data_IF_057252391886
#
_entry.id   IF_057252391886
#
_cell.length_a   1.000
_cell.length_b   1.000
_cell.length_c   1.000
_cell.angle_alpha   90.00
_cell.angle_beta   90.00
_cell.angle_gamma   90.00
#
_symmetry.space_group_name_H-M   'P 1'
#
loop_
_entity.id
_entity.type
_entity.pdbx_description
1 polymer ?
#
# COMPACT_ATOMS: atom_id res chain seq x y z
N UNK A 1 -15.74 18.21 22.88
CA UNK A 1 -17.05 17.12 22.43
C UNK A 1 -16.34 16.04 21.18
N UNK A 2 -16.58 16.78 20.09
CA UNK A 2 -16.56 16.15 18.84
C UNK A 2 -15.25 15.90 18.25
N UNK A 3 -14.07 16.88 18.78
CA UNK A 3 -12.88 16.34 18.14
C UNK A 3 -12.39 15.83 19.06
N UNK A 4 -12.45 15.53 20.27
CA UNK A 4 -12.09 14.49 21.60
C UNK A 4 -12.32 13.22 21.00
N UNK A 5 -13.88 12.82 20.61
CA UNK A 5 -14.41 11.64 20.37
C UNK A 5 -13.32 11.14 18.59
N UNK A 6 -13.03 12.19 17.97
CA UNK A 6 -12.13 11.93 17.02
C UNK A 6 -11.02 11.62 16.98
N UNK A 7 -10.65 11.86 18.06
CA UNK A 7 -9.00 12.11 18.16
C UNK A 7 -9.09 10.61 19.10
N UNK A 8 -10.15 10.43 19.90
CA UNK A 8 -9.75 8.76 20.68
C UNK A 8 -9.78 7.74 19.16
N UNK A 9 -10.66 7.97 18.38
CA UNK A 9 -10.74 6.89 16.98
C UNK A 9 -9.25 6.76 16.28
N UNK A 10 -8.89 8.38 16.24
CA UNK A 10 -7.39 8.24 15.56
C UNK A 10 -6.44 7.50 16.45
N UNK A 11 -6.40 7.36 18.02
CA UNK A 11 -5.45 7.09 18.87
C UNK A 11 -5.57 5.59 19.13
N UNK A 12 -6.72 5.16 18.78
CA UNK A 12 -7.30 3.45 18.74
C UNK A 12 -6.67 3.29 17.23
N UNK A 13 -6.89 3.14 16.33
CA UNK A 13 -6.17 3.04 15.05
C UNK A 13 -5.00 3.18 14.98
N UNK A 14 -4.30 4.33 15.52
CA UNK A 14 -2.63 4.45 15.21
C UNK A 14 -2.05 3.27 16.57
N UNK A 15 -2.86 3.58 17.66
CA UNK A 15 -2.17 2.53 18.24
C UNK A 15 -2.10 1.04 18.01
N UNK A 16 -3.33 0.47 17.63
CA UNK A 16 -3.18 -0.54 16.99
C UNK A 16 -2.13 -0.86 15.63
N UNK A 17 -1.68 0.05 14.77
CA UNK A 17 -0.71 -0.06 13.59
C UNK A 17 0.60 0.30 14.63
N UNK A 18 0.88 0.89 15.59
CA UNK A 18 2.44 1.45 15.38
C UNK A 18 2.81 0.24 16.25
N UNK A 19 2.16 -0.77 16.79
CA UNK A 19 2.98 -1.85 17.57
C UNK A 19 3.61 -2.56 16.04
N UNK A 20 3.37 -2.15 15.29
CA UNK A 20 4.05 -3.70 14.07
C UNK A 20 4.96 -2.67 13.18
N UNK A 21 5.33 -1.39 13.65
CA UNK A 21 6.43 -0.13 13.41
C UNK A 21 7.69 -0.82 13.70
N UNK A 22 8.95 -1.34 12.87
CA UNK A 22 10.20 -1.45 12.77
C UNK A 22 10.48 -3.00 12.50
N UNK A 23 11.50 -3.70 12.80
CA UNK A 23 11.98 -4.62 12.97
C UNK A 23 12.13 -5.48 14.82
N UNK A 24 11.51 -4.44 15.55
CA UNK A 24 11.14 -5.14 16.55
C UNK A 24 9.37 -5.51 16.24
N UNK A 25 8.84 -4.81 15.67
CA UNK A 25 7.29 -4.61 15.49
C UNK A 25 6.69 -6.09 16.04
N UNK A 26 5.35 -5.82 16.34
CA UNK A 26 4.86 -7.45 17.30
C UNK A 26 3.69 -7.42 16.15
N UNK A 27 3.39 -8.54 16.45
CA UNK A 27 2.42 -9.57 15.39
C UNK A 27 1.23 -8.89 15.61
N UNK A 28 -0.32 -8.63 15.18
CA UNK A 28 -1.32 -7.85 15.40
C UNK A 28 -2.19 -9.17 14.95
N UNK A 29 -3.15 -10.03 15.58
CA UNK A 29 -3.80 -10.35 15.09
C UNK A 29 -5.19 -9.82 14.65
N UNK A 30 -5.76 -10.64 13.81
CA UNK A 30 -6.83 -9.89 13.05
C UNK A 30 -7.99 -11.10 12.99
N UNK A 31 -9.13 -10.85 13.37
CA UNK A 31 -10.44 -12.01 13.13
C UNK A 31 -10.62 -12.14 12.05
N UNK A 32 -11.02 -13.33 11.32
CA UNK A 32 -11.74 -13.78 9.84
C UNK A 32 -13.22 -14.37 10.05
N UNK A 33 -13.97 -14.19 9.97
CA UNK A 33 -15.53 -14.54 9.52
C UNK A 33 -15.55 -16.17 9.63
N UNK A 34 -14.26 -16.67 8.60
CA UNK A 34 -14.19 -17.89 8.62
C UNK A 34 -12.68 -18.06 8.54
N UNK A 35 -12.57 -19.51 8.79
CA UNK A 35 -11.48 -19.66 8.55
C UNK A 35 -10.62 -19.74 10.32
N UNK A 36 -9.10 -19.61 9.85
CA UNK A 36 -8.19 -19.28 10.99
C UNK A 36 -7.93 -17.59 10.78
N UNK A 37 -7.35 -17.27 12.03
CA UNK A 37 -6.93 -15.43 11.67
C UNK A 37 -5.77 -15.36 11.58
N UNK A 38 -5.60 -14.03 10.79
CA UNK A 38 -4.55 -13.65 10.15
C UNK A 38 -3.62 -12.93 11.21
N UNK A 39 -2.61 -13.52 11.17
CA UNK A 39 -1.47 -12.79 11.97
C UNK A 39 -0.28 -11.94 10.98
N UNK A 40 -0.43 -10.34 11.43
CA UNK A 40 0.34 -9.40 10.48
C UNK A 40 0.97 -8.61 11.51
N UNK A 41 1.94 -7.75 10.44
CA UNK A 41 3.02 -7.09 10.67
C UNK A 41 2.69 -5.51 9.69
N UNK A 42 1.38 -6.24 8.58
CA UNK A 42 1.61 -5.15 7.60
C UNK A 42 0.97 -4.19 8.66
N UNK A 43 0.92 -2.85 8.83
CA UNK A 43 -0.09 -1.38 8.90
C UNK A 43 -1.45 -1.09 8.33
N UNK A 44 -1.07 -1.34 6.39
CA UNK A 44 -2.26 -1.73 5.62
C UNK A 44 -3.34 -2.22 6.48
N UNK A 45 -2.98 -3.96 6.13
CA UNK A 45 -4.03 -4.48 6.38
C UNK A 45 -4.53 -4.48 8.00
N UNK A 46 -3.73 -4.24 8.65
CA UNK A 46 -4.18 -3.87 10.54
C UNK A 46 -4.91 -2.75 10.40
N UNK A 47 -4.42 -1.51 9.60
CA UNK A 47 -5.76 -0.52 9.25
C UNK A 47 -6.77 -0.49 8.55
N UNK A 48 -6.96 -1.17 7.69
CA UNK A 48 -8.36 -1.82 6.82
C UNK A 48 -8.75 -2.60 7.98
N UNK A 49 -8.94 -3.32 8.60
CA UNK A 49 -9.78 -3.97 9.83
C UNK A 49 -10.03 -3.18 10.84
N UNK A 50 -9.74 -1.68 10.66
CA UNK A 50 -10.52 -1.11 12.10
C UNK A 50 -11.64 -0.44 11.64
N UNK A 51 -12.50 -0.67 12.55
CA UNK A 51 -13.90 0.09 12.16
C UNK A 51 -14.40 -0.20 13.54
N UNK A 52 -15.10 1.05 14.29
CA UNK A 52 -15.64 1.53 15.55
C UNK A 52 -16.95 1.99 15.25
N UNK A 53 -17.23 1.53 16.28
CA UNK A 53 -18.73 1.58 16.78
C UNK A 53 -19.61 3.03 16.86
N UNK A 54 -18.44 3.59 17.63
CA UNK A 54 -19.30 5.23 17.46
C UNK A 54 -18.74 6.21 16.86
N UNK A 55 -20.22 6.44 15.78
CA UNK A 55 -19.90 7.61 14.35
C UNK A 55 -18.74 8.67 14.68
N UNK A 56 -18.34 9.16 15.53
CA UNK A 56 -16.94 10.20 15.53
C UNK A 56 -16.04 9.54 15.74
N UNK A 57 -15.98 8.80 16.89
CA UNK A 57 -14.55 7.87 16.86
C UNK A 57 -14.15 7.28 15.41
N UNK A 58 -15.27 6.19 14.15
CA UNK A 58 -14.60 6.05 12.90
C UNK A 58 -14.90 6.98 12.79
N UNK A 59 -15.18 8.30 12.30
CA UNK A 59 -14.39 9.31 11.64
C UNK A 59 -13.34 9.26 11.49
N UNK A 60 -13.16 9.46 12.64
CA UNK A 60 -11.42 9.70 13.10
C UNK A 60 -10.49 8.76 12.34
N UNK A 61 -10.91 7.17 12.90
CA UNK A 61 -9.90 6.25 12.25
C UNK A 61 -10.39 6.26 10.76
N UNK A 62 -11.47 6.72 9.74
CA UNK A 62 -11.18 6.63 8.56
C UNK A 62 -10.51 7.52 7.85
N UNK A 63 -10.46 8.66 8.20
CA UNK A 63 -9.25 10.09 7.84
C UNK A 63 -7.94 9.40 7.89
N UNK A 64 -7.44 8.31 9.51
CA UNK A 64 -6.37 8.29 9.01
C UNK A 64 -5.89 7.21 8.26
N UNK A 65 -6.82 6.14 8.02
CA UNK A 65 -6.77 4.98 7.25
C UNK A 65 -6.58 5.48 5.67
N UNK A 66 -7.36 6.90 5.62
CA UNK A 66 -7.20 7.49 4.18
C UNK A 66 -5.54 7.77 4.18
N UNK A 67 -5.18 8.40 5.10
CA UNK A 67 -3.68 8.74 4.73
C UNK A 67 -2.41 7.51 5.11
N UNK A 68 -3.10 6.28 5.55
CA UNK A 68 -2.39 4.89 5.38
C UNK A 68 -2.44 4.94 3.82
N UNK A 69 -4.00 4.28 3.52
CA UNK A 69 -3.67 4.02 2.35
C UNK A 69 -3.15 4.89 0.51
N UNK A 70 -3.31 6.48 1.17
CA UNK A 70 -2.68 7.67 0.12
C UNK A 70 -1.00 7.07 0.46
N UNK A 71 -0.39 7.08 1.07
CA UNK A 71 1.02 6.74 1.31
C UNK A 71 1.58 5.61 0.86
N UNK A 72 0.67 4.42 0.94
CA UNK A 72 0.51 3.16 0.23
C UNK A 72 0.43 2.86 -2.02
N UNK A 73 -0.46 3.83 -1.70
CA UNK A 73 -0.83 4.48 -3.35
C UNK A 73 0.59 4.66 -4.12
N UNK A 74 1.08 5.72 -3.28
CA UNK A 74 2.15 6.91 -3.83
C UNK A 74 3.41 6.15 -3.50
N UNK A 75 4.19 5.03 -2.87
CA UNK A 75 5.15 5.08 -2.39
C UNK A 75 5.41 3.31 -2.08
N UNK A 76 4.25 2.73 -2.32
CA UNK A 76 3.95 1.44 -1.60
C UNK A 76 4.70 0.57 -0.65
N UNK A 77 5.21 1.38 0.40
CA UNK A 77 5.59 1.64 2.46
C UNK A 77 5.45 2.94 2.68
N UNK A 78 6.03 2.78 4.20
CA UNK A 78 5.87 3.79 5.15
C UNK A 78 4.57 4.10 6.00
N UNK A 79 3.39 3.34 5.54
CA UNK A 79 1.87 3.39 6.23
C UNK A 79 2.02 3.46 7.59
N UNK A 80 2.55 2.92 8.11
CA UNK A 80 3.03 2.56 9.48
C UNK A 80 3.79 3.92 10.23
N UNK A 81 4.68 4.89 9.10
CA UNK A 81 5.27 5.68 9.44
C UNK A 81 3.94 6.99 9.47
N UNK A 82 3.61 6.43 8.31
CA UNK A 82 2.54 7.76 8.19
C UNK A 82 1.11 7.73 9.08
N UNK A 83 1.14 6.80 9.69
CA UNK A 83 -0.14 7.36 10.70
C UNK A 83 0.53 7.31 11.78
N UNK A 84 1.95 7.00 12.38
CA UNK A 84 2.19 7.48 13.37
C UNK A 84 2.39 9.01 13.37
N UNK A 85 3.00 9.42 12.37
CA UNK A 85 3.14 10.84 12.01
C UNK A 85 2.13 11.77 12.07
N UNK A 86 0.89 11.04 11.64
CA UNK A 86 -0.43 11.70 11.45
C UNK A 86 -0.59 12.06 13.13
N UNK A 87 -0.57 10.64 13.70
CA UNK A 87 -1.38 10.75 15.19
C UNK A 87 -0.37 11.82 15.86
N UNK A 88 1.01 12.22 15.84
CA UNK A 88 1.69 13.06 16.63
C UNK A 88 0.99 14.19 16.32
N UNK A 89 1.08 15.04 14.83
CA UNK A 89 0.53 16.10 14.19
C UNK A 89 -1.35 16.67 14.99
N UNK A 90 -2.02 15.35 14.83
CA UNK A 90 -2.90 15.29 15.48
C UNK A 90 -3.15 16.28 17.02
N UNK A 91 -2.42 14.88 17.65
CA UNK A 91 -2.60 15.12 19.62
C UNK A 91 -2.29 16.44 19.51
N UNK A 92 -0.86 16.90 19.40
CA UNK A 92 -0.04 18.29 19.36
C UNK A 92 -1.14 19.04 19.08
N UNK A 93 -1.60 18.91 17.33
CA UNK A 93 -2.28 20.04 16.91
C UNK A 93 -3.57 20.63 17.71
N UNK A 94 -4.46 19.93 17.88
CA UNK A 94 -5.75 19.70 18.89
C UNK A 94 -5.51 20.22 20.14
N UNK A 95 -4.27 20.03 21.07
CA UNK A 95 -3.97 20.84 22.41
C UNK A 95 -3.62 22.10 22.20
N UNK A 96 -2.93 22.32 20.90
CA UNK A 96 -2.79 23.99 20.75
C UNK A 96 -4.01 24.57 20.26
N UNK A 97 -4.82 23.44 19.87
CA UNK A 97 -6.08 24.01 19.33
C UNK A 97 -7.21 24.70 20.99
N UNK A 98 -6.71 23.70 21.76
CA UNK A 98 -7.80 23.51 23.16
C UNK A 98 -6.84 24.89 24.15
N UNK A 99 -6.00 25.30 23.79
CA UNK A 99 -5.19 26.53 24.02
C UNK A 99 -5.57 27.88 23.25
N UNK A 100 -6.34 27.45 22.59
CA UNK A 100 -6.84 28.84 21.83
C UNK A 100 -6.36 29.40 20.57
N UNK A 101 -5.32 28.92 20.43
CA UNK A 101 -4.63 29.00 18.91
C UNK A 101 -5.51 29.00 17.64
N UNK A 102 -5.28 29.96 16.48
CA UNK A 102 -6.15 29.62 15.35
C UNK A 102 -5.80 28.54 15.33
N UNK A 103 -6.84 27.79 14.36
CA UNK A 103 -6.17 25.94 13.33
C UNK A 103 -5.63 26.45 12.00
N UNK A 104 -6.00 27.82 11.36
CA UNK A 104 -5.97 28.04 10.45
C UNK A 104 -4.07 28.52 10.35
N UNK A 105 -4.01 29.16 11.29
CA UNK A 105 -2.47 29.59 10.88
C UNK A 105 -1.92 28.28 11.73
N UNK A 106 -2.03 27.74 12.49
CA UNK A 106 -1.32 26.03 13.15
C UNK A 106 -1.09 25.32 11.77
N UNK A 107 -2.22 24.87 10.92
CA UNK A 107 -2.13 24.53 9.84
C UNK A 107 -1.11 24.96 8.49
N UNK A 108 -1.04 26.75 8.52
CA UNK A 108 -0.20 26.88 7.61
C UNK A 108 1.53 26.77 8.54
N UNK A 109 1.20 26.66 9.24
CA UNK A 109 2.94 26.79 10.26
C UNK A 109 3.54 25.22 10.00
N UNK A 110 2.35 24.31 10.17
CA UNK A 110 2.35 23.16 9.75
C UNK A 110 3.01 21.93 8.63
N UNK A 111 2.42 23.10 7.62
CA UNK A 111 2.94 23.15 6.45
C UNK A 111 4.28 24.01 5.54
N UNK A 112 4.29 24.80 6.14
CA UNK A 112 5.86 25.53 6.03
C UNK A 112 6.96 24.54 6.78
N UNK A 113 6.54 23.95 7.52
CA UNK A 113 7.37 23.00 8.25
C UNK A 113 7.56 21.71 7.35
N UNK A 114 6.50 21.00 6.65
CA UNK A 114 6.37 20.05 6.05
C UNK A 114 7.32 20.24 4.27
N UNK A 115 6.93 21.41 4.27
CA UNK A 115 7.34 21.86 2.80
C UNK A 115 9.46 22.10 2.75
N UNK A 116 9.82 22.62 4.34
CA UNK A 116 11.30 22.78 4.23
C UNK A 116 11.61 21.14 4.54
N UNK A 117 11.24 20.69 5.12
CA UNK A 117 11.48 19.03 5.73
C UNK A 117 11.98 18.34 4.56
N UNK A 118 10.72 18.68 3.59
CA UNK A 118 10.86 17.93 2.18
C UNK A 118 12.09 18.59 1.37
N UNK A 119 12.64 19.60 1.22
CA UNK A 119 13.63 20.27 0.31
C UNK A 119 14.81 19.62 1.15
N UNK A 120 14.73 19.56 2.21
CA UNK A 120 16.03 18.70 3.15
C UNK A 120 16.46 17.81 3.04
N UNK A 121 14.97 16.99 2.83
CA UNK A 121 15.27 15.80 2.64
C UNK A 121 15.86 15.25 1.55
N UNK A 122 15.13 15.95 0.21
CA UNK A 122 16.02 15.90 -1.18
C UNK A 122 17.68 16.19 -1.18
N UNK A 123 18.02 17.06 0.08
CA UNK A 123 19.16 17.35 -0.42
C UNK A 123 20.34 16.09 0.65
N UNK A 124 19.68 15.41 1.58
CA UNK A 124 20.11 14.54 2.18
C UNK A 124 20.09 13.35 1.56
N UNK A 125 19.69 13.42 0.28
CA UNK A 125 19.80 11.89 -0.52
C UNK A 125 20.64 11.33 -0.69
N UNK A 126 20.75 9.62 -0.66
CA UNK A 126 21.96 9.21 -1.45
C UNK A 126 21.21 8.70 -2.32
N UNK A 127 21.74 8.74 -4.04
CA UNK A 127 21.69 7.73 -4.69
C UNK A 127 21.22 6.66 -4.49
N UNK A 128 21.10 5.70 -4.85
CA UNK A 128 21.16 4.31 -4.92
C UNK A 128 21.37 3.61 -6.14
N UNK A 129 22.53 3.64 -6.15
CA UNK A 129 23.32 3.29 -7.63
C UNK A 129 24.20 1.77 -7.98
N UNK A 130 23.88 1.13 -6.82
CA UNK A 130 24.78 -0.36 -6.90
C UNK A 130 24.23 -1.45 -6.23
N UNK A 131 23.86 -2.84 -7.30
CA UNK A 131 23.11 -3.86 -6.83
C UNK A 131 23.19 -3.55 -5.11
N UNK A 132 24.00 -3.64 -4.61
CA UNK A 132 24.20 -4.02 -3.25
C UNK A 132 23.39 -3.03 -2.15
N UNK A 133 23.23 -1.31 -2.69
CA UNK A 133 22.26 -0.52 -1.72
C UNK A 133 20.46 -1.45 -2.44
N UNK A 134 20.58 -1.70 -3.57
CA UNK A 134 19.19 -2.25 -3.74
C UNK A 134 18.72 -3.36 -3.15
N UNK A 135 19.71 -4.64 -2.92
CA UNK A 135 19.77 -5.78 -2.04
C UNK A 135 19.07 -5.23 -0.40
N UNK A 136 19.93 -4.01 -0.14
CA UNK A 136 19.81 -3.73 1.10
C UNK A 136 18.61 -2.91 1.33
N UNK A 137 18.23 -1.91 0.41
CA UNK A 137 17.08 -1.89 0.60
C UNK A 137 15.35 -2.80 0.20
N UNK A 138 15.58 -3.71 -0.32
CA UNK A 138 14.16 -4.45 -0.35
C UNK A 138 14.72 -5.71 0.87
N UNK A 139 15.84 -5.60 1.63
CA UNK A 139 16.01 -6.75 2.83
C UNK A 139 14.95 -5.81 4.14
N UNK A 140 15.35 -4.29 4.12
CA UNK A 140 15.31 -3.57 5.11
C UNK A 140 14.00 -3.47 5.17
N UNK A 141 13.04 -3.36 3.59
CA UNK A 141 11.82 -3.35 3.78
C UNK A 141 10.91 -4.44 3.60
N UNK A 142 11.45 -5.90 3.63
CA UNK A 142 11.18 -7.40 3.52
C UNK A 142 11.39 -7.51 4.92
N UNK A 143 11.27 -6.91 5.83
CA UNK A 143 11.73 -6.99 7.74
C UNK A 143 12.80 -7.55 8.00
N UNK A 144 14.04 -7.19 7.33
CA UNK A 144 15.26 -7.49 7.49
C UNK A 144 15.51 -9.03 6.59
N UNK A 145 14.68 -9.80 6.24
CA UNK A 145 15.07 -10.77 5.25
C UNK A 145 15.86 -10.37 3.91
N UNK A 146 17.49 -10.97 4.14
CA UNK A 146 18.04 -11.04 3.17
C UNK A 146 17.73 -11.74 1.83
N UNK A 147 16.96 -13.18 2.47
CA UNK A 147 17.02 -13.90 0.76
C UNK A 147 15.94 -12.58 -0.59
N UNK A 148 14.78 -12.15 0.22
CA UNK A 148 13.80 -11.08 -0.64
C UNK A 148 14.88 -10.43 -1.05
N UNK A 149 15.95 -9.81 -0.36
CA UNK A 149 16.59 -8.52 -0.96
C UNK A 149 17.48 -9.10 -1.86
N UNK A 150 18.01 -9.74 -1.81
CA UNK A 150 19.33 -10.68 -2.78
C UNK A 150 18.36 -11.38 -4.02
N UNK A 151 17.17 -11.37 -3.94
CA UNK A 151 15.92 -12.19 -5.40
C UNK A 151 15.80 -10.91 -5.96
N UNK A 152 15.36 -9.97 -4.53
CA UNK A 152 15.15 -8.23 -6.13
C UNK A 152 15.92 -7.80 -6.93
N UNK A 153 17.25 -7.80 -6.10
CA UNK A 153 18.74 -7.24 -6.49
C UNK A 153 19.28 -8.16 -7.65
N UNK A 154 19.05 -9.04 -7.79
CA UNK A 154 19.37 -10.10 -8.88
C UNK A 154 17.93 -10.75 -9.67
N UNK A 155 17.29 -9.96 -10.03
CA UNK A 155 15.94 -9.76 -10.34
C UNK A 155 16.03 -8.26 -11.59
N UNK A 156 16.54 -7.39 -10.93
CA UNK A 156 16.82 -6.06 -11.26
C UNK A 156 18.11 -6.08 -12.10
N UNK A 157 19.17 -6.62 -11.67
CA UNK A 157 20.21 -7.00 -12.70
C UNK A 157 19.74 -7.67 -14.37
N UNK A 158 18.89 -8.86 -13.83
CA UNK A 158 18.52 -9.16 -15.09
C UNK A 158 17.57 -8.61 -16.40
N UNK A 159 16.60 -7.63 -15.53
CA UNK A 159 15.58 -7.05 -16.54
C UNK A 159 15.75 -5.74 -16.60
N UNK A 160 16.79 -5.28 -15.43
CA UNK A 160 17.41 -3.84 -15.94
C UNK A 160 16.57 -2.97 -14.85
N UNK A 161 16.92 -1.49 -14.30
CA UNK A 161 16.70 -0.76 -13.31
C UNK A 161 14.70 -0.84 -13.64
N UNK A 162 14.53 -0.14 -15.22
CA UNK A 162 13.26 -0.10 -15.53
C UNK A 162 11.98 -1.04 -15.36
N UNK A 163 12.82 -2.60 -15.89
CA UNK A 163 12.49 -3.88 -16.08
C UNK A 163 10.95 -4.23 -15.23
N UNK A 164 10.19 -5.04 -15.77
CA UNK A 164 9.18 -5.50 -15.25
C UNK A 164 9.49 -6.32 -13.91
N UNK A 165 8.99 -6.63 -12.84
CA UNK A 165 8.82 -7.08 -11.98
C UNK A 165 7.62 -8.14 -11.64
N UNK A 166 7.23 -9.11 -11.56
CA UNK A 166 6.26 -10.51 -11.31
C UNK A 166 6.29 -10.81 -9.82
N UNK A 167 5.78 -11.44 -9.30
CA UNK A 167 5.84 -12.31 -7.93
C UNK A 167 4.23 -13.09 -8.37
N UNK A 168 4.53 -14.30 -7.91
CA UNK A 168 3.41 -15.15 -8.40
C UNK A 168 3.93 -16.51 -6.77
N UNK A 169 2.67 -16.78 -6.85
CA UNK A 169 2.64 -17.88 -5.56
C UNK A 169 3.35 -18.84 -6.36
N UNK A 170 4.89 -20.01 -5.56
CA UNK A 170 5.08 -20.91 -5.90
C UNK A 170 4.80 -21.51 -5.53
N UNK A 171 5.13 -23.21 -6.07
CA UNK A 171 4.90 -24.22 -5.71
C UNK A 171 5.64 -25.39 -4.93
N UNK A 172 6.64 -24.69 -4.45
CA UNK A 172 8.07 -25.52 -4.58
C UNK A 172 8.08 -24.38 -2.90
N UNK A 173 9.16 -25.14 -1.76
CA UNK A 173 9.71 -24.58 -0.81
C UNK A 173 11.08 -23.56 -1.18
N UNK A 174 11.44 -23.17 -2.09
CA UNK A 174 12.50 -22.55 -1.94
C UNK A 174 11.48 -21.28 -3.49
N UNK A 175 12.48 -20.16 -2.84
CA UNK A 175 11.98 -18.96 -3.97
C UNK A 175 12.79 -19.29 -5.59
N UNK A 176 11.95 -18.93 -6.46
CA UNK A 176 12.54 -19.32 -7.64
C UNK A 176 12.53 -17.91 -8.37
N UNK A 177 13.77 -17.96 -8.99
CA UNK A 177 13.92 -16.82 -10.32
C UNK A 177 13.48 -16.55 -11.77
N UNK A 178 12.33 -16.54 -12.56
CA UNK A 178 12.69 -16.96 -13.51
C UNK A 178 12.41 -15.55 -14.38
N UNK A 179 13.01 -15.68 -15.60
CA UNK A 179 13.04 -13.98 -16.65
C UNK A 179 12.11 -14.68 -17.56
N UNK A 180 10.87 -14.38 -17.86
CA UNK A 180 10.04 -14.82 -18.58
C UNK A 180 9.98 -13.69 -20.21
N UNK A 181 9.55 -13.80 -21.07
CA UNK A 181 9.29 -12.89 -22.17
C UNK A 181 7.66 -12.40 -21.86
N UNK A 182 7.80 -10.99 -21.48
CA UNK A 182 6.56 -10.46 -21.07
C UNK A 182 6.61 -8.78 -21.78
N UNK A 183 5.25 -8.40 -21.76
CA UNK A 183 4.97 -6.73 -21.72
C UNK A 183 3.81 -6.40 -20.79
N UNK A 184 4.46 -4.75 -20.39
CA UNK A 184 3.72 -4.09 -20.09
C UNK A 184 3.60 -3.05 -20.00
N UNK A 185 2.19 -2.14 -20.06
CA UNK A 185 2.15 -0.57 -20.38
C UNK A 185 1.31 -0.48 -19.69
N UNK A 186 0.69 1.22 -19.80
CA UNK A 186 0.03 2.03 -18.73
C UNK A 186 -1.59 1.44 -19.11
N UNK A 187 -2.12 0.93 -18.95
CA UNK A 187 -3.50 0.30 -19.11
C UNK A 187 -3.84 -0.15 -18.17
N UNK A 188 -5.19 0.36 -17.23
CA UNK A 188 -5.63 -0.55 -16.40
C UNK A 188 -6.68 -0.97 -16.77
N UNK A 189 -7.66 -1.85 -16.21
CA UNK A 189 -9.04 -1.84 -16.48
C UNK A 189 -9.99 -1.47 -16.77
N UNK A 190 -11.04 -1.58 -17.61
CA UNK A 190 -12.08 -0.52 -17.55
C UNK A 190 -13.02 -0.21 -16.62
N UNK A 191 -13.29 -0.62 -15.81
CA UNK A 191 -14.33 -1.47 -14.49
C UNK A 191 -13.85 -1.91 -13.39
N UNK A 192 -14.09 -1.43 -12.37
CA UNK A 192 -13.61 -2.22 -10.70
C UNK A 192 -13.97 -3.72 -10.73
N UNK A 193 -14.87 -3.42 -11.45
CA UNK A 193 -15.83 -5.16 -11.19
C UNK A 193 -15.00 -6.23 -11.90
N UNK A 194 -13.71 -6.12 -12.84
CA UNK A 194 -12.81 -7.10 -13.00
C UNK A 194 -11.80 -7.47 -12.07
N UNK A 195 -11.80 -7.19 -11.28
CA UNK A 195 -11.07 -7.20 -9.78
C UNK A 195 -11.74 -8.65 -9.40
N UNK A 196 -10.68 -10.01 -9.63
CA UNK A 196 -10.52 -10.79 -8.93
C UNK A 196 -9.95 -11.12 -7.56
N UNK A 197 -8.78 -10.64 -7.64
CA UNK A 197 -7.33 -10.21 -6.38
C UNK A 197 -8.04 -9.22 -5.32
N UNK A 198 -9.36 -9.18 -4.52
CA UNK A 198 -9.51 -8.14 -3.80
C UNK A 198 -8.08 -7.32 -2.36
N UNK A 199 -7.17 -8.78 -2.46
CA UNK A 199 -6.24 -8.04 -1.29
C UNK A 199 -5.52 -7.37 -2.21
N UNK A 200 -5.10 -7.16 -3.27
CA UNK A 200 -4.17 -6.68 -4.39
C UNK A 200 -4.78 -5.62 -5.46
N UNK A 201 -6.31 -5.76 -5.15
CA UNK A 201 -6.74 -4.57 -5.94
C UNK A 201 -6.35 -5.06 -7.62
N UNK A 202 -6.25 -6.15 -7.99
CA UNK A 202 -5.67 -7.09 -9.62
C UNK A 202 -6.50 -7.28 -10.21
N UNK A 203 -6.35 -8.17 -11.73
CA UNK A 203 -7.13 -8.88 -12.60
C UNK A 203 -5.75 -10.16 -12.58
N UNK A 204 -6.06 -10.97 -12.06
CA UNK A 204 -5.06 -11.71 -12.31
C UNK A 204 -5.86 -13.54 -13.49
N UNK A 205 -5.03 -13.24 -14.48
CA UNK A 205 -5.79 -14.42 -15.20
C UNK A 205 -4.69 -15.77 -15.72
N UNK A 206 -5.54 -16.56 -15.71
CA UNK A 206 -4.45 -18.01 -16.35
C UNK A 206 -4.63 -18.15 -17.61
N UNK A 207 -3.98 -18.79 -18.11
CA UNK A 207 -3.54 -18.75 -19.81
C UNK A 207 -5.05 -18.55 -20.55
N UNK A 208 -4.71 -16.59 -20.54
CA UNK A 208 -5.85 -16.30 -21.20
C UNK A 208 -6.05 -15.98 -22.28
N UNK A 209 -7.02 -16.13 -23.06
CA UNK A 209 -7.00 -15.62 -24.66
C UNK A 209 -6.91 -13.98 -24.75
N UNK A 210 -6.04 -13.65 -25.44
CA UNK A 210 -6.28 -11.87 -25.74
C UNK A 210 -6.51 -11.51 -27.24
N UNK A 211 -7.55 -10.65 -26.94
CA UNK A 211 -8.11 -10.43 -28.44
C UNK A 211 -7.98 -8.59 -28.80
N UNK A 212 -7.31 -8.74 -29.74
CA UNK A 212 -6.50 -7.29 -29.70
C UNK A 212 -7.25 -6.84 -31.31
N UNK A 213 -7.71 -5.72 -31.14
CA UNK A 213 -8.74 -4.94 -31.66
C UNK A 213 -8.73 -3.12 -32.16
N UNK A 214 -8.30 -3.25 -33.22
CA UNK A 214 -8.38 -1.69 -33.76
C UNK A 214 -9.40 -0.70 -33.90
N UNK A 215 -10.63 -1.00 -32.94
CA UNK A 215 -11.28 -0.01 -32.63
C UNK A 215 -11.97 0.17 -31.82
N UNK A 216 -12.87 1.01 -31.40
CA UNK A 216 -13.73 1.09 -30.57
C UNK A 216 -14.76 -0.20 -30.38
N UNK A 217 -14.92 -0.67 -29.26
CA UNK A 217 -16.26 -1.62 -29.05
C UNK A 217 -17.20 -1.21 -28.54
N UNK A 218 -18.39 -0.86 -29.11
CA UNK A 218 -19.18 -0.38 -28.79
C UNK A 218 -20.75 -1.15 -28.51
N UNK A 219 -20.82 -2.08 -29.22
CA UNK A 219 -22.30 -2.80 -29.04
C UNK A 219 -21.61 -4.52 -28.93
N UNK A 220 -22.32 -5.11 -28.16
CA UNK A 220 -21.87 -6.30 -27.44
C UNK A 220 -21.97 -7.29 -28.75
N UNK A 221 -22.81 -7.52 -29.89
CA UNK A 221 -23.17 -8.16 -30.67
C UNK A 221 -21.84 -8.65 -31.94
N UNK A 222 -20.91 -7.68 -31.86
CA UNK A 222 -19.69 -8.00 -32.68
C UNK A 222 -18.40 -8.81 -31.36
N UNK A 223 -18.93 -9.10 -30.13
CA UNK A 223 -17.91 -9.53 -29.30
C UNK A 223 -18.85 -11.22 -28.84
N UNK A 224 -20.00 -11.31 -28.95
CA UNK A 224 -20.22 -12.30 -28.88
C UNK A 224 -20.27 -14.00 -29.03
N UNK A 225 -19.92 -13.90 -30.73
CA UNK A 225 -18.87 -14.89 -31.63
C UNK A 225 -18.15 -15.23 -31.24
N UNK A 226 -16.99 -14.38 -30.41
CA UNK A 226 -16.04 -14.60 -29.87
C UNK A 226 -15.95 -14.60 -28.99
N UNK A 227 -16.97 -14.70 -27.62
CA UNK A 227 -16.94 -15.15 -26.03
C UNK A 227 -17.40 -16.17 -26.74
N UNK A 228 -18.54 -16.43 -27.17
CA UNK A 228 -18.83 -18.34 -27.23
C UNK A 228 -17.82 -18.82 -27.69
N UNK A 229 -16.66 -18.44 -28.55
CA UNK A 229 -15.65 -19.80 -29.18
C UNK A 229 -14.46 -19.67 -28.05
N UNK A 230 -14.45 -18.92 -26.91
CA UNK A 230 -13.49 -18.62 -25.88
C UNK A 230 -14.18 -19.39 -24.67
N UNK A 231 -15.24 -19.34 -24.51
CA UNK A 231 -16.48 -20.22 -23.94
C UNK A 231 -16.69 -22.31 -24.03
N UNK A 232 -16.04 -22.14 -25.43
CA UNK A 232 -16.12 -23.82 -26.18
C UNK A 232 -14.96 -24.06 -25.94
N UNK A 233 -13.93 -23.47 -25.94
CA UNK A 233 -12.39 -23.99 -26.12
C UNK A 233 -11.72 -24.53 -24.57
#
# INVERSE_FOLDING_TARGET
DARVKMLEGVNILADAVKVTLGPKGRNVVLDKSFGAPTITKDGVSVAREIELEDKFQNMGAQMVKEVASQANDAAGDGTTTATVLAQAIVNEGLKAVAAGMNPMDLKRGIDKAVIAAVEELKALSVPCADTKAIAQVGTISANSDSSVGNIIAEAMEKVGRDGVLTVEEGQALQDELDVVEGMQFDRGYLSPYFINNQESGSVELDNPFILLVDKKISNIRELLPVLEGVAKA
#
